data_IF_507941829943
#
_entry.id   IF_507941829943
#
_cell.length_a   1.000
_cell.length_b   1.000
_cell.length_c   1.000
_cell.angle_alpha   90.00
_cell.angle_beta   90.00
_cell.angle_gamma   90.00
#
_symmetry.space_group_name_H-M   'P 1'
#
loop_
_entity.id
_entity.type
_entity.pdbx_description
1 polymer ?
#
# COMPACT_ATOMS: atom_id res chain seq x y z
N UNK A 1 -22.81 -27.78 18.37
CA UNK A 1 -23.38 -26.61 17.29
C UNK A 1 -23.78 -25.57 17.33
N UNK A 2 -24.88 -24.92 17.84
CA UNK A 2 -25.16 -23.84 17.82
C UNK A 2 -24.45 -22.58 18.61
N UNK A 3 -23.62 -23.48 20.07
CA UNK A 3 -22.50 -22.37 20.49
C UNK A 3 -21.35 -21.71 19.25
N UNK A 4 -21.00 -23.30 19.20
CA UNK A 4 -19.85 -22.64 18.22
C UNK A 4 -19.92 -21.65 16.45
N UNK A 5 -21.08 -21.75 16.83
CA UNK A 5 -21.59 -21.07 15.49
C UNK A 5 -21.80 -19.55 16.15
N UNK A 6 -22.28 -19.28 17.79
CA UNK A 6 -22.30 -18.02 18.11
C UNK A 6 -20.99 -17.28 18.17
N UNK A 7 -20.01 -17.92 18.79
CA UNK A 7 -18.49 -17.30 18.97
C UNK A 7 -17.93 -17.64 17.57
N UNK A 8 -18.32 -17.99 16.33
CA UNK A 8 -17.77 -17.77 15.12
C UNK A 8 -18.33 -16.41 14.65
N UNK A 9 -19.26 -16.24 14.54
CA UNK A 9 -20.10 -14.86 14.34
C UNK A 9 -19.49 -13.75 15.21
N UNK A 10 -19.39 -13.95 16.79
CA UNK A 10 -18.82 -12.90 17.34
C UNK A 10 -17.30 -12.43 17.08
N UNK A 11 -16.72 -13.40 16.79
CA UNK A 11 -15.02 -12.72 15.74
C UNK A 11 -15.49 -11.81 14.57
N UNK A 12 -16.35 -12.05 13.83
CA UNK A 12 -16.75 -11.45 12.62
C UNK A 12 -16.58 -9.85 13.21
N UNK A 13 -17.34 -9.07 14.45
CA UNK A 13 -17.52 -7.84 14.68
C UNK A 13 -15.95 -7.33 14.84
N UNK A 14 -15.22 -7.93 15.98
CA UNK A 14 -13.69 -7.05 16.00
C UNK A 14 -12.94 -7.14 15.14
N UNK A 15 -13.20 -8.34 14.46
CA UNK A 15 -12.30 -8.55 13.44
C UNK A 15 -11.97 -7.75 12.62
N UNK A 16 -13.49 -7.01 11.75
CA UNK A 16 -13.62 -6.23 10.94
C UNK A 16 -13.07 -4.72 11.40
N UNK A 17 -14.19 -4.70 12.31
CA UNK A 17 -13.41 -3.10 12.75
C UNK A 17 -11.65 -3.00 12.93
N UNK A 18 -11.28 -3.90 13.92
CA UNK A 18 -9.60 -4.45 13.92
C UNK A 18 -9.26 -4.10 12.76
N UNK A 19 -9.80 -4.42 11.65
CA UNK A 19 -9.22 -4.55 9.83
C UNK A 19 -8.92 -3.37 9.63
N UNK A 20 -10.53 -2.61 9.41
CA UNK A 20 -10.42 -1.58 9.34
C UNK A 20 -9.55 -0.23 9.61
N UNK A 21 -9.38 -0.65 11.18
CA UNK A 21 -9.08 0.62 11.95
C UNK A 21 -7.08 0.64 11.67
N UNK A 22 -6.89 -0.84 11.40
CA UNK A 22 -5.50 -0.91 11.20
C UNK A 22 -5.05 -0.20 9.80
N UNK A 23 -6.14 -1.40 8.77
CA UNK A 23 -5.77 -0.45 7.48
C UNK A 23 -5.54 0.92 7.45
N UNK A 24 -6.80 1.53 7.68
CA UNK A 24 -6.66 2.94 7.50
C UNK A 24 -5.12 3.79 7.67
N UNK A 25 -5.16 3.49 10.09
CA UNK A 25 -4.07 3.74 10.05
C UNK A 25 -2.43 3.60 9.07
N UNK A 26 -2.42 2.75 8.24
CA UNK A 26 -1.24 2.24 7.81
C UNK A 26 -1.26 2.68 6.42
N UNK A 27 -2.71 3.11 6.02
CA UNK A 27 -3.04 3.90 4.58
C UNK A 27 -2.62 5.27 4.86
N UNK A 28 -2.48 6.21 5.82
CA UNK A 28 -2.53 7.40 6.46
C UNK A 28 -1.04 7.77 5.46
N UNK A 29 -0.01 6.84 5.99
CA UNK A 29 1.16 7.31 5.43
C UNK A 29 1.44 7.49 3.52
N UNK A 30 0.73 6.48 3.07
CA UNK A 30 0.68 6.51 1.82
C UNK A 30 -0.32 7.64 1.11
N UNK A 31 -1.72 8.02 1.99
CA UNK A 31 -2.19 8.80 1.90
C UNK A 31 -1.57 10.12 1.68
N UNK A 32 -1.12 10.62 2.52
CA UNK A 32 -0.04 11.89 2.88
C UNK A 32 0.71 11.99 1.52
N UNK A 33 1.75 10.90 1.52
CA UNK A 33 2.74 10.82 0.49
C UNK A 33 1.39 11.39 -1.14
N UNK A 34 0.50 10.88 -1.35
CA UNK A 34 -0.23 10.97 -2.62
C UNK A 34 -0.85 12.58 -2.77
N UNK A 35 -1.32 13.00 -1.63
CA UNK A 35 -1.61 14.64 -1.27
C UNK A 35 -0.64 15.13 -2.33
N UNK A 36 0.97 15.20 -1.92
CA UNK A 36 1.64 16.14 -2.21
C UNK A 36 1.77 16.06 -3.74
N UNK A 37 1.54 14.43 -4.36
CA UNK A 37 1.62 14.69 -5.78
C UNK A 37 0.45 15.00 -6.50
N UNK A 38 -0.58 15.60 -5.58
CA UNK A 38 -1.87 16.70 -6.45
C UNK A 38 -1.76 18.10 -6.33
N UNK A 39 -0.88 18.22 -5.18
CA UNK A 39 -0.50 19.93 -4.74
C UNK A 39 0.75 20.23 -5.70
N UNK A 40 1.76 19.28 -6.04
CA UNK A 40 2.91 19.51 -6.31
C UNK A 40 3.04 19.85 -7.88
N UNK A 41 2.24 18.59 -8.32
CA UNK A 41 2.04 18.11 -9.68
C UNK A 41 1.14 17.96 -10.00
N UNK A 42 0.16 18.58 -9.83
CA UNK A 42 -1.79 18.86 -10.31
C UNK A 42 -1.86 17.51 -11.22
N UNK A 43 -1.74 16.24 -10.31
CA UNK A 43 -2.04 14.81 -10.36
C UNK A 43 -3.59 14.84 -10.23
N UNK A 44 -4.77 14.38 -11.04
CA UNK A 44 -6.21 14.03 -11.01
C UNK A 44 -6.24 13.20 -9.69
N UNK A 45 -6.95 13.85 -9.18
CA UNK A 45 -7.90 13.29 -7.63
C UNK A 45 -7.91 11.76 -7.75
N UNK A 46 -8.88 10.95 -8.90
CA UNK A 46 -9.11 10.45 -9.12
C UNK A 46 -8.36 9.57 -9.63
N UNK A 47 -6.87 9.36 -10.14
CA UNK A 47 -5.55 8.70 -10.29
C UNK A 47 -5.22 8.56 -9.19
N UNK A 48 -5.03 9.36 -8.15
CA UNK A 48 -4.65 9.17 -6.97
C UNK A 48 -5.48 8.10 -6.47
N UNK A 49 -6.78 8.40 -5.96
CA UNK A 49 -7.87 7.34 -5.28
C UNK A 49 -7.25 5.69 -6.33
N UNK A 50 -6.80 6.10 -7.27
CA UNK A 50 -6.85 4.52 -8.00
C UNK A 50 -5.69 3.68 -7.61
N UNK A 51 -4.56 4.46 -7.53
CA UNK A 51 -3.43 4.09 -6.95
C UNK A 51 -3.45 4.10 -5.48
N UNK A 52 -4.07 4.21 -4.56
CA UNK A 52 -4.52 4.31 -3.60
C UNK A 52 -5.01 2.89 -2.99
N UNK A 53 -6.56 2.20 -4.16
CA UNK A 53 -6.98 1.04 -4.49
C UNK A 53 -6.14 0.03 -4.78
N UNK A 54 -5.27 0.26 -5.47
CA UNK A 54 -4.17 -0.82 -6.05
C UNK A 54 -2.83 -1.17 -4.61
N UNK A 55 -2.73 0.41 -3.80
CA UNK A 55 -1.93 -0.03 -2.70
C UNK A 55 -3.09 -1.06 -1.62
N UNK A 56 -4.38 -1.19 -1.33
CA UNK A 56 -5.00 -1.77 -0.32
C UNK A 56 -4.37 -3.44 -0.51
N UNK A 57 -4.27 -3.91 -1.13
CA UNK A 57 -3.57 -5.88 -1.13
C UNK A 57 -2.64 -5.58 -0.22
N UNK A 58 -1.46 -4.43 -0.43
CA UNK A 58 -0.49 -4.36 0.32
C UNK A 58 -0.66 -4.35 1.64
N UNK A 59 -1.76 -3.45 2.14
CA UNK A 59 -2.09 -3.13 3.83
C UNK A 59 -2.97 -3.86 4.46
N UNK A 60 -3.83 -5.09 3.31
CA UNK A 60 -4.44 -6.04 3.81
C UNK A 60 -3.56 -6.97 4.24
N UNK A 61 -2.42 -7.50 3.52
CA UNK A 61 -1.47 -8.50 3.65
C UNK A 61 -0.79 -8.46 5.16
N UNK A 62 -0.41 -7.37 5.56
CA UNK A 62 -0.46 -7.08 6.86
C UNK A 62 -1.20 -6.90 8.04
N UNK A 63 -2.49 -6.10 7.81
CA UNK A 63 -2.95 -6.22 8.68
C UNK A 63 -4.34 -6.87 9.28
N UNK A 64 -4.41 -8.03 8.40
CA UNK A 64 -4.66 -9.18 8.23
C UNK A 64 -4.77 -10.10 9.45
N UNK A 65 -3.43 -10.71 9.64
CA UNK A 65 -3.28 -11.49 10.94
C UNK A 65 -3.16 -10.43 11.84
N UNK A 66 -2.80 -9.06 11.83
CA UNK A 66 -3.02 -8.43 13.29
C UNK A 66 -4.50 -8.08 13.49
N UNK A 67 -5.35 -8.04 12.65
CA UNK A 67 -6.73 -8.07 13.24
C UNK A 67 -7.46 -9.12 13.68
N UNK A 68 -7.03 -10.57 13.39
CA UNK A 68 -6.77 -11.57 13.45
C UNK A 68 -6.73 -12.07 15.21
N UNK A 69 -5.63 -11.48 15.52
CA UNK A 69 -4.94 -11.60 16.67
C UNK A 69 -6.09 -10.71 18.13
N UNK A 70 -5.80 -9.43 17.09
CA UNK A 70 -6.68 -8.56 18.08
C UNK A 70 -8.21 -8.94 18.24
N UNK A 71 -8.93 -9.34 17.26
CA UNK A 71 -10.37 -9.96 17.26
C UNK A 71 -10.52 -11.15 18.47
N UNK A 72 -9.88 -12.35 18.50
CA UNK A 72 -9.57 -13.54 19.26
C UNK A 72 -9.12 -12.92 20.88
N UNK A 73 -8.62 -11.92 20.89
CA UNK A 73 -8.36 -11.15 22.46
C UNK A 73 -9.56 -10.75 22.83
N UNK A 74 -10.24 -9.78 22.06
CA UNK A 74 -11.29 -8.91 21.91
C UNK A 74 -12.41 -10.28 22.36
N UNK A 75 -12.47 -10.87 21.90
CA UNK A 75 -13.86 -12.26 22.49
C UNK A 75 -12.80 -12.81 23.53
N UNK A 76 -12.17 -13.19 23.99
CA UNK A 76 -11.68 -14.04 25.01
C UNK A 76 -11.96 -13.10 26.39
N UNK A 77 -11.50 -11.94 26.31
CA UNK A 77 -11.92 -10.70 27.08
C UNK A 77 -13.12 -10.56 27.21
N UNK A 78 -14.07 -10.85 26.29
CA UNK A 78 -15.70 -10.34 26.74
C UNK A 78 -16.06 -11.41 27.18
N UNK A 79 -15.55 -12.90 26.98
CA UNK A 79 -15.72 -14.19 27.09
C UNK A 79 -15.58 -14.23 28.70
N UNK A 80 -14.61 -14.07 29.25
CA UNK A 80 -14.11 -13.59 30.06
C UNK A 80 -14.76 -12.59 31.19
N UNK A 81 -15.22 -11.79 30.87
CA UNK A 81 -15.96 -10.68 31.82
C UNK A 81 -17.01 -10.88 31.94
N UNK A 82 -18.25 -11.56 30.59
CA UNK A 82 -18.97 -11.95 31.02
C UNK A 82 -19.37 -13.43 31.78
N UNK A 83 -18.47 -14.00 32.25
CA UNK A 83 -18.73 -15.15 33.06
C UNK A 83 -19.08 -16.44 31.94
N UNK A 84 -19.42 -16.28 30.98
CA UNK A 84 -19.53 -17.39 29.66
C UNK A 84 -18.53 -18.62 29.96
N UNK A 85 -17.42 -18.00 29.94
CA UNK A 85 -16.08 -19.18 30.33
C UNK A 85 -16.46 -19.88 31.14
N UNK A 86 -16.89 -19.87 32.84
CA UNK A 86 -17.02 -20.32 33.58
C UNK A 86 -18.54 -20.82 33.79
N UNK A 87 -19.30 -20.50 33.15
CA UNK A 87 -20.55 -20.88 33.04
C UNK A 87 -20.59 -22.18 32.15
N UNK A 88 -20.00 -22.20 30.68
CA UNK A 88 -19.71 -23.33 30.20
C UNK A 88 -18.90 -24.33 30.76
N UNK A 89 -17.81 -23.80 31.19
CA UNK A 89 -16.75 -24.95 32.45
C UNK A 89 -17.57 -25.48 33.35
N UNK A 90 -18.52 -25.34 34.06
CA UNK A 90 -19.92 -25.44 35.20
C UNK A 90 -20.78 -26.55 34.56
N UNK A 91 -20.95 -26.39 32.91
CA UNK A 91 -21.73 -27.19 32.27
C UNK A 91 -21.34 -28.06 31.99
N UNK A 92 -19.60 -28.66 31.96
CA UNK A 92 -18.83 -30.07 31.47
C UNK A 92 -18.43 -29.40 30.41
N UNK A 93 -18.74 -28.33 29.70
CA UNK A 93 -17.89 -27.76 28.67
C UNK A 93 -16.84 -27.63 28.42
N UNK A 94 -15.48 -28.45 27.61
CA UNK A 94 -14.07 -28.56 27.58
C UNK A 94 -13.53 -26.97 27.29
N UNK A 95 -12.32 -26.77 27.59
CA UNK A 95 -11.52 -25.42 26.95
C UNK A 95 -11.25 -25.64 25.59
N UNK A 96 -11.28 -26.60 25.09
CA UNK A 96 -10.48 -27.24 23.45
C UNK A 96 -12.50 -27.09 22.92
N UNK A 97 -13.55 -27.07 23.44
CA UNK A 97 -14.77 -27.22 22.05
C UNK A 97 -14.97 -25.28 22.04
N UNK A 98 -14.79 -24.56 23.06
CA UNK A 98 -14.50 -23.36 23.13
C UNK A 98 -13.33 -22.75 22.15
N UNK A 99 -12.36 -23.64 22.23
CA UNK A 99 -11.34 -22.84 21.42
C UNK A 99 -11.10 -23.47 19.60
N UNK A 100 -12.55 -24.74 19.13
CA UNK A 100 -12.42 -24.92 18.35
C UNK A 100 -12.53 -24.19 17.21
N UNK A 101 -14.31 -23.19 17.75
CA UNK A 101 -14.36 -22.81 16.54
C UNK A 101 -13.14 -20.93 15.95
N UNK A 102 -12.61 -20.62 17.33
CA UNK A 102 -11.66 -19.79 17.16
C UNK A 102 -10.60 -20.46 16.28
N UNK A 103 -10.35 -21.84 16.38
CA UNK A 103 -9.02 -22.42 15.31
C UNK A 103 -10.08 -22.07 14.45
N UNK A 104 -10.61 -22.56 13.47
CA UNK A 104 -11.25 -22.50 12.65
C UNK A 104 -11.27 -21.52 12.33
N UNK A 105 -11.54 -20.47 12.80
CA UNK A 105 -11.73 -18.77 12.34
C UNK A 105 -10.69 -18.33 11.89
N UNK A 106 -9.33 -18.63 12.83
CA UNK A 106 -8.02 -18.95 12.21
C UNK A 106 -7.64 -19.41 11.21
N UNK A 107 -7.97 -20.48 10.56
CA UNK A 107 -7.61 -21.11 9.16
C UNK A 107 -8.45 -20.88 7.99
N UNK A 108 -9.31 -20.34 8.06
CA UNK A 108 -10.18 -19.55 7.43
C UNK A 108 -9.49 -17.89 7.10
N UNK A 109 -9.04 -17.57 8.24
CA UNK A 109 -8.66 -16.19 8.00
C UNK A 109 -7.55 -16.17 7.11
N UNK A 110 -6.44 -16.94 7.92
CA UNK A 110 -5.22 -17.69 7.41
C UNK A 110 -5.23 -18.01 5.69
N UNK A 111 -5.97 -18.37 5.27
CA UNK A 111 -6.39 -19.00 3.96
C UNK A 111 -6.36 -17.92 3.20
N UNK A 112 -7.46 -16.84 3.44
CA UNK A 112 -7.72 -15.52 3.04
C UNK A 112 -6.85 -14.47 2.84
N UNK A 113 -5.90 -14.72 3.95
CA UNK A 113 -4.70 -13.52 3.95
C UNK A 113 -3.57 -14.27 2.98
N UNK A 114 -3.63 -15.54 2.51
CA UNK A 114 -2.31 -16.30 1.47
C UNK A 114 -2.91 -15.72 0.69
N UNK A 115 -4.44 -15.83 -0.02
CA UNK A 115 -4.78 -15.72 -1.29
C UNK A 115 -4.69 -14.12 -1.32
N UNK A 116 -4.76 -13.03 -0.34
CA UNK A 116 -4.40 -11.77 -1.04
C UNK A 116 -2.78 -11.66 -0.75
N UNK A 117 -2.10 -12.01 -0.36
CA UNK A 117 -0.57 -11.77 -0.54
C UNK A 117 0.03 -12.80 -1.49
N UNK A 118 -0.14 -13.64 -2.08
CA UNK A 118 0.08 -13.93 -3.22
C UNK A 118 -0.32 -14.13 -4.80
N UNK A 119 -1.86 -13.38 -4.67
CA UNK A 119 -2.40 -13.03 -5.91
C UNK A 119 -2.62 -11.52 -6.04
N UNK A 120 -3.23 -11.41 -4.85
CA UNK A 120 -3.82 -10.11 -4.88
C UNK A 120 -2.79 -8.60 -4.98
N UNK A 121 -2.00 -8.64 -3.44
CA UNK A 121 -0.89 -7.90 -3.47
C UNK A 121 -0.13 -7.86 -4.93
N UNK A 122 1.03 -8.68 -5.28
CA UNK A 122 1.60 -8.81 -6.83
C UNK A 122 1.22 -7.74 -7.92
N UNK A 123 -0.65 -8.73 -7.98
CA UNK A 123 -1.27 -7.58 -8.89
C UNK A 123 -1.85 -6.02 -8.64
N UNK A 124 -1.65 -6.00 -7.56
CA UNK A 124 -1.91 -4.37 -6.96
C UNK A 124 -0.63 -3.43 -7.38
N UNK A 125 0.49 -4.38 -6.99
CA UNK A 125 1.66 -3.72 -7.02
C UNK A 125 1.90 -3.21 -8.50
N UNK A 126 1.56 -4.30 -9.44
CA UNK A 126 2.04 -4.08 -10.70
C UNK A 126 1.33 -3.05 -11.28
N UNK A 127 -0.21 -2.98 -10.92
CA UNK A 127 -0.54 -1.83 -11.84
C UNK A 127 -0.76 -0.59 -10.76
N UNK A 128 -0.17 -0.35 -9.50
CA UNK A 128 0.64 0.42 -9.12
C UNK A 128 1.72 1.26 -9.79
N UNK A 129 2.87 0.37 -10.29
CA UNK A 129 3.86 0.54 -10.57
C UNK A 129 3.57 1.12 -12.16
N UNK A 130 2.76 0.91 -12.95
CA UNK A 130 2.52 1.09 -14.55
C UNK A 130 1.93 2.29 -14.21
N UNK A 131 0.69 2.36 -13.19
CA UNK A 131 -0.04 4.05 -13.46
C UNK A 131 1.23 4.85 -12.89
N UNK A 132 1.97 4.56 -12.12
CA UNK A 132 3.19 5.33 -11.78
C UNK A 132 3.90 5.68 -12.89
N UNK A 133 4.62 4.79 -13.36
CA UNK A 133 5.18 5.39 -14.68
C UNK A 133 4.31 5.93 -15.84
N UNK A 134 3.35 5.58 -16.07
CA UNK A 134 2.35 6.53 -16.77
C UNK A 134 2.29 8.39 -16.83
N UNK A 135 2.09 7.98 -15.37
CA UNK A 135 2.64 9.85 -14.39
C UNK A 135 3.64 10.38 -15.01
N UNK A 136 4.96 9.39 -14.35
CA UNK A 136 6.31 10.12 -14.53
C UNK A 136 6.31 10.68 -16.14
N UNK A 137 6.26 9.83 -17.33
CA UNK A 137 6.09 9.84 -19.01
C UNK A 137 5.47 10.79 -19.14
N UNK A 138 4.71 11.13 -18.85
CA UNK A 138 3.17 12.35 -19.20
C UNK A 138 4.02 13.90 -18.27
N UNK A 139 4.73 13.74 -17.13
CA UNK A 139 5.02 14.98 -16.50
C UNK A 139 6.52 15.51 -16.97
N UNK A 140 7.21 14.08 -17.60
CA UNK A 140 8.63 14.73 -18.11
C UNK A 140 8.70 15.74 -19.63
N UNK A 141 7.65 15.05 -20.25
CA UNK A 141 7.36 16.28 -21.17
C UNK A 141 6.82 17.31 -20.53
N UNK A 142 6.08 17.72 -19.96
CA UNK A 142 5.43 18.80 -19.47
C UNK A 142 6.95 20.11 -18.20
N UNK A 143 7.59 19.17 -17.55
CA UNK A 143 9.04 19.67 -16.57
C UNK A 143 10.15 20.38 -17.36
N UNK A 144 10.21 19.68 -18.48
CA UNK A 144 11.13 20.22 -19.05
C UNK A 144 11.34 21.71 -19.62
N UNK A 145 11.68 22.58 -18.53
CA UNK A 145 11.70 24.12 -18.87
C UNK A 145 13.36 24.11 -19.66
N UNK A 146 13.23 24.96 -20.90
CA UNK A 146 14.34 25.81 -21.25
C UNK A 146 15.29 26.61 -20.71
N UNK A 147 16.39 26.48 -20.68
CA UNK A 147 17.43 27.31 -19.67
C UNK A 147 17.47 27.06 -18.41
N UNK A 148 17.24 26.16 -17.35
CA UNK A 148 17.08 25.97 -16.46
C UNK A 148 17.60 24.69 -15.98
N UNK A 149 18.34 24.65 -14.84
CA UNK A 149 19.20 23.10 -14.56
C UNK A 149 17.96 22.61 -13.56
N UNK A 150 17.42 21.33 -14.57
CA UNK A 150 16.43 20.54 -14.04
C UNK A 150 17.19 19.70 -13.31
N UNK A 151 16.76 19.97 -11.41
CA UNK A 151 17.52 18.77 -10.54
C UNK A 151 16.71 17.45 -10.09
N UNK A 152 15.29 17.19 -10.98
CA UNK A 152 14.34 16.17 -10.58
C UNK A 152 14.81 14.55 -11.21
N UNK A 153 15.91 14.63 -11.88
CA UNK A 153 16.15 13.58 -12.60
C UNK A 153 17.32 12.40 -11.85
N UNK A 154 16.56 11.94 -10.56
CA UNK A 154 17.53 10.75 -9.80
C UNK A 154 19.00 11.35 -9.91
N UNK A 155 19.66 12.21 -9.68
CA UNK A 155 21.12 12.50 -9.51
C UNK A 155 21.93 13.03 -10.44
N UNK A 156 21.00 12.90 -11.69
CA UNK A 156 21.37 13.24 -12.89
C UNK A 156 21.14 14.84 -13.07
N UNK A 157 21.75 16.29 -13.50
CA UNK A 157 21.46 17.31 -13.70
C UNK A 157 20.87 17.72 -15.17
N UNK A 158 20.21 17.90 -15.57
CA UNK A 158 19.68 17.60 -17.09
C UNK A 158 19.54 19.66 -17.30
N UNK A 159 20.61 20.24 -18.38
CA UNK A 159 20.69 21.24 -18.53
C UNK A 159 19.91 21.48 -20.14
N UNK A 160 18.28 21.51 -20.39
CA UNK A 160 18.69 21.95 -22.13
C UNK A 160 18.42 23.38 -22.46
N UNK A 161 19.08 23.57 -23.85
CA UNK A 161 19.59 24.93 -23.96
C UNK A 161 18.17 25.63 -25.11
N UNK A 162 17.39 24.82 -25.97
CA UNK A 162 15.76 25.02 -26.42
C UNK A 162 15.41 24.27 -26.43
N UNK A 163 13.90 23.63 -26.24
CA UNK A 163 12.72 23.11 -27.04
C UNK A 163 12.09 23.38 -27.99
N UNK A 164 11.85 22.70 -28.75
CA UNK A 164 11.29 23.25 -30.32
C UNK A 164 9.57 22.64 -29.81
N UNK A 165 8.96 22.97 -30.69
CA UNK A 165 7.09 22.54 -30.29
C UNK A 165 7.47 21.17 -30.71
N UNK A 166 7.99 20.57 -31.46
CA UNK A 166 8.27 18.80 -31.73
C UNK A 166 9.10 18.05 -30.66
N UNK A 167 8.58 18.86 -29.54
CA UNK A 167 9.67 17.82 -28.65
C UNK A 167 11.12 17.48 -28.83
N UNK A 168 11.79 17.71 -29.72
CA UNK A 168 13.38 17.50 -30.04
C UNK A 168 13.57 18.80 -28.97
N UNK A 169 14.71 18.20 -28.66
CA UNK A 169 15.86 19.20 -27.43
C UNK A 169 16.86 19.15 -28.02
N UNK A 170 17.60 20.74 -27.99
CA UNK A 170 18.48 20.98 -28.64
C UNK A 170 19.42 21.20 -27.47
N UNK A 171 21.05 20.84 -27.50
CA UNK A 171 22.28 21.37 -27.05
C UNK A 171 21.60 20.86 -25.01
N UNK A 172 21.92 19.54 -24.89
CA UNK A 172 21.24 18.66 -24.09
C UNK A 172 22.41 18.13 -23.60
N UNK A 173 22.90 18.84 -21.77
CA UNK A 173 23.78 18.62 -21.33
C UNK A 173 23.51 18.04 -19.89
N UNK A 174 24.37 16.61 -19.77
CA UNK A 174 23.73 16.04 -18.69
C UNK A 174 24.88 15.63 -17.91
N UNK A 175 24.98 16.33 -16.39
CA UNK A 175 26.24 15.49 -15.60
C UNK A 175 25.50 14.81 -14.66
N UNK A 176 26.51 13.85 -13.92
CA UNK A 176 26.39 12.40 -13.49
C UNK A 176 26.96 12.82 -12.37
N UNK A 177 26.10 13.04 -10.74
CA UNK A 177 26.60 13.45 -9.54
C UNK A 177 27.02 11.96 -8.61
N UNK A 178 26.63 11.10 -8.88
CA UNK A 178 26.67 9.91 -8.25
C UNK A 178 28.17 9.38 -8.07
N UNK A 179 29.12 10.07 -9.27
CA UNK A 179 30.54 9.41 -9.19
C UNK A 179 31.49 10.18 -8.24
N UNK A 180 31.91 9.87 -7.21
CA UNK A 180 32.59 10.63 -6.22
C UNK A 180 33.99 10.33 -6.57
N UNK A 181 34.69 10.53 -7.91
CA UNK A 181 35.92 10.27 -8.17
C UNK A 181 36.04 11.07 -9.94
N UNK A 182 34.91 10.97 -10.75
CA UNK A 182 34.91 11.67 -12.00
C UNK A 182 33.48 11.95 -12.27
N UNK A 183 33.37 13.49 -12.55
CA UNK A 183 31.99 13.92 -13.11
C UNK A 183 31.78 13.88 -14.90
N UNK A 184 31.63 12.55 -15.20
CA UNK A 184 31.46 12.01 -16.33
C UNK A 184 29.84 13.48 -17.18
N UNK A 185 30.55 13.82 -17.86
CA UNK A 185 29.81 14.77 -18.76
C UNK A 185 29.48 14.58 -20.21
N UNK A 186 28.00 14.45 -20.56
CA UNK A 186 27.71 13.96 -21.77
C UNK A 186 27.04 14.92 -22.77
N UNK A 187 27.60 15.30 -23.63
CA UNK A 187 26.74 16.71 -24.63
C UNK A 187 26.57 15.84 -25.38
N UNK A 188 24.81 16.35 -26.05
CA UNK A 188 24.45 16.22 -27.54
C UNK A 188 23.88 17.02 -27.80
N UNK A 189 23.98 17.55 -29.07
CA UNK A 189 23.60 18.61 -30.36
C UNK A 189 21.94 18.02 -30.14
N UNK A 190 21.35 16.79 -29.96
CA UNK A 190 19.86 16.31 -30.62
C UNK A 190 19.85 15.55 -29.56
N UNK A 191 18.46 15.31 -29.03
CA UNK A 191 17.99 14.44 -28.29
C UNK A 191 16.15 14.25 -28.16
N UNK A 192 15.77 13.34 -28.00
CA UNK A 192 14.46 13.40 -28.33
C UNK A 192 14.07 12.46 -26.96
N UNK A 193 12.73 12.60 -26.01
CA UNK A 193 12.41 12.05 -25.26
C UNK A 193 11.20 10.94 -25.63
#
# INVERSE_FOLDING_TARGET
MLLSRSIFLQLIGPFLLALGILTFILSMETVYRLIHLIVERGVSIFSVGMMLLYRLPQFLSVTFPLAIVVACVVLMVRLSTDNEIYAMNAMGISLWEIGLPIFLFGIIAAALASTITLWLQPAGYAAYEEEKLRFLKTQTTKTIQPLVLNYDFSGKVLHVQDKNKNEDLSGVFITDRELTHSSMVTLSERGRI
#
